data_IF_539721904589
#
_entry.id   IF_539721904589
#
_cell.length_a   1.000
_cell.length_b   1.000
_cell.length_c   1.000
_cell.angle_alpha   90.00
_cell.angle_beta   90.00
_cell.angle_gamma   90.00
#
_symmetry.space_group_name_H-M   'P 1'
#
loop_
_entity.id
_entity.type
_entity.pdbx_description
1 polymer ?
#
# COMPACT_ATOMS: atom_id res chain seq x y z
N UNK A 1 58.44 33.99 -32.66
CA UNK A 1 57.87 33.54 -31.79
C UNK A 1 56.39 32.65 -32.23
N UNK A 2 56.21 31.64 -31.62
CA UNK A 2 55.19 30.48 -32.09
C UNK A 2 54.64 30.57 -32.92
N UNK A 3 54.42 30.34 -34.03
CA UNK A 3 53.18 29.47 -35.20
C UNK A 3 52.13 28.73 -34.44
N UNK A 4 50.74 28.37 -34.92
CA UNK A 4 50.46 28.06 -36.29
C UNK A 4 49.17 28.22 -37.34
N UNK A 5 48.83 28.65 -38.44
CA UNK A 5 48.21 27.74 -39.19
C UNK A 5 47.13 27.33 -38.73
N UNK A 6 45.87 27.24 -39.56
CA UNK A 6 45.16 27.66 -40.36
C UNK A 6 43.57 27.60 -40.99
N UNK A 7 43.11 27.95 -41.85
CA UNK A 7 41.87 27.86 -42.94
C UNK A 7 40.25 26.79 -42.80
N UNK A 8 39.57 27.52 -42.74
CA UNK A 8 37.96 27.68 -43.39
C UNK A 8 37.60 26.08 -44.06
N UNK A 9 36.60 25.63 -44.00
CA UNK A 9 35.20 25.67 -43.95
C UNK A 9 34.29 23.96 -44.47
N UNK A 10 33.08 23.96 -44.51
CA UNK A 10 31.84 24.22 -44.23
C UNK A 10 30.80 22.98 -44.29
N UNK A 11 29.35 23.44 -44.20
CA UNK A 11 28.74 22.07 -43.16
C UNK A 11 27.83 21.09 -44.03
N UNK A 12 27.60 19.88 -43.18
CA UNK A 12 27.14 18.64 -43.75
C UNK A 12 26.15 18.00 -42.72
N UNK A 13 24.38 17.94 -43.07
CA UNK A 13 23.30 17.43 -43.29
C UNK A 13 24.00 15.79 -42.25
N UNK A 14 22.93 16.32 -41.70
CA UNK A 14 22.62 14.41 -40.17
C UNK A 14 21.22 13.97 -40.58
N UNK A 15 21.29 12.64 -41.50
CA UNK A 15 19.94 11.88 -41.74
C UNK A 15 19.89 10.71 -40.87
N UNK A 16 19.00 10.38 -40.44
CA UNK A 16 18.35 9.11 -39.38
C UNK A 16 18.97 7.79 -39.79
N UNK A 17 19.32 7.09 -39.26
CA UNK A 17 19.24 5.26 -39.03
C UNK A 17 19.37 5.12 -37.87
N UNK A 18 18.70 3.62 -37.11
CA UNK A 18 18.25 3.37 -36.54
C UNK A 18 18.88 1.77 -35.69
N UNK A 19 18.78 1.35 -34.64
CA UNK A 19 19.43 0.55 -34.55
C UNK A 19 18.83 -0.79 -33.78
N UNK A 20 18.91 -2.09 -33.86
CA UNK A 20 18.99 -3.49 -34.63
C UNK A 20 18.27 -3.75 -33.76
N UNK A 21 16.66 -4.68 -33.74
CA UNK A 21 16.21 -5.57 -32.41
C UNK A 21 17.22 -6.99 -32.57
N UNK A 22 17.18 -7.74 -31.64
CA UNK A 22 18.26 -9.21 -31.62
C UNK A 22 17.20 -9.85 -31.33
N UNK A 23 17.04 -11.30 -31.50
CA UNK A 23 16.10 -12.41 -31.98
C UNK A 23 15.97 -13.61 -30.23
N UNK A 24 15.46 -13.63 -29.88
CA UNK A 24 14.98 -15.07 -28.98
C UNK A 24 15.39 -16.47 -30.04
N UNK A 25 15.40 -17.51 -29.12
CA UNK A 25 15.62 -18.31 -29.24
C UNK A 25 14.93 -19.55 -28.34
N UNK A 26 13.48 -19.82 -27.42
CA UNK A 26 12.98 -21.47 -27.46
C UNK A 26 13.74 -22.37 -26.73
N UNK A 27 13.32 -23.35 -25.64
CA UNK A 27 13.26 -23.76 -24.44
C UNK A 27 13.84 -25.01 -24.22
N UNK A 28 13.56 -25.80 -23.10
CA UNK A 28 14.45 -26.93 -23.09
C UNK A 28 13.82 -27.58 -21.20
N UNK A 29 12.94 -28.31 -21.96
CA UNK A 29 12.62 -30.21 -21.13
C UNK A 29 13.97 -30.66 -20.56
N UNK A 30 13.61 -31.05 -19.53
CA UNK A 30 14.74 -32.11 -18.82
C UNK A 30 13.72 -32.73 -17.34
N UNK A 31 13.20 -33.86 -16.99
CA UNK A 31 13.46 -34.85 -16.81
C UNK A 31 14.54 -35.96 -15.79
N UNK A 32 13.88 -36.53 -15.23
CA UNK A 32 14.37 -37.17 -13.33
C UNK A 32 15.91 -37.81 -13.56
N UNK A 33 16.53 -37.74 -12.93
CA UNK A 33 17.76 -38.79 -12.34
C UNK A 33 17.86 -38.44 -10.70
N UNK A 34 17.82 -39.76 -10.10
CA UNK A 34 17.81 -40.23 -8.74
C UNK A 34 19.17 -40.56 -8.73
N UNK A 35 20.50 -40.98 -7.95
CA UNK A 35 21.06 -41.05 -7.62
C UNK A 35 21.75 -41.02 -6.19
N UNK A 36 22.05 -41.77 -5.28
CA UNK A 36 22.77 -42.13 -4.15
C UNK A 36 23.64 -41.18 -3.20
N UNK A 37 23.52 -41.27 -2.01
CA UNK A 37 24.44 -40.73 -1.20
C UNK A 37 25.24 -41.38 -0.81
N UNK A 38 26.58 -41.03 -0.22
CA UNK A 38 27.88 -40.80 0.97
C UNK A 38 27.43 -40.86 2.33
N UNK A 39 27.70 -41.69 3.05
CA UNK A 39 27.49 -41.43 4.53
C UNK A 39 28.94 -41.32 4.63
N UNK A 40 29.05 -40.53 6.29
CA UNK A 40 30.04 -40.67 7.43
C UNK A 40 30.62 -38.80 7.54
N UNK A 41 31.08 -38.11 7.99
CA UNK A 41 31.07 -38.70 9.85
C UNK A 41 31.39 -37.17 10.62
N UNK A 42 30.82 -37.27 11.82
CA UNK A 42 31.17 -36.89 13.31
C UNK A 42 31.22 -35.24 13.18
N UNK A 43 30.39 -34.45 13.15
CA UNK A 43 30.05 -33.40 14.03
C UNK A 43 28.18 -33.28 14.58
N UNK A 44 28.10 -34.03 15.25
CA UNK A 44 26.81 -34.44 15.40
C UNK A 44 25.92 -34.34 16.91
N UNK A 45 26.70 -33.75 17.88
CA UNK A 45 25.92 -33.78 18.87
C UNK A 45 25.16 -32.40 18.91
N UNK A 46 25.87 -31.17 18.67
CA UNK A 46 25.08 -29.56 18.47
C UNK A 46 24.02 -29.48 17.38
N UNK A 47 24.00 -30.09 16.40
CA UNK A 47 23.26 -29.82 14.95
C UNK A 47 22.12 -30.55 15.33
N UNK A 48 22.17 -31.76 16.13
CA UNK A 48 21.26 -33.05 16.20
C UNK A 48 20.33 -32.34 17.16
N UNK A 49 20.44 -31.45 18.07
CA UNK A 49 19.55 -31.01 19.01
C UNK A 49 18.92 -29.82 18.17
N UNK A 50 19.49 -29.21 18.02
CA UNK A 50 19.33 -27.97 16.90
C UNK A 50 18.24 -28.04 15.39
N UNK A 51 18.55 -29.18 14.92
CA UNK A 51 17.49 -30.11 14.01
C UNK A 51 16.15 -30.98 14.34
N UNK A 52 16.40 -31.18 15.72
CA UNK A 52 15.05 -31.69 16.64
C UNK A 52 14.31 -30.61 16.67
N UNK A 53 15.16 -29.66 17.32
CA UNK A 53 13.73 -28.42 17.54
C UNK A 53 13.70 -27.95 16.51
N UNK A 54 13.97 -27.98 15.58
CA UNK A 54 13.44 -27.29 14.13
C UNK A 54 12.37 -28.48 13.74
N UNK A 55 12.75 -29.93 13.84
CA UNK A 55 11.41 -30.76 13.44
C UNK A 55 10.27 -30.78 14.42
N UNK A 56 10.56 -30.55 15.41
CA UNK A 56 9.32 -30.06 16.26
C UNK A 56 8.30 -28.81 16.15
N UNK A 57 9.27 -28.02 15.89
CA UNK A 57 8.64 -26.49 14.93
C UNK A 57 7.60 -26.90 14.64
N UNK A 58 7.88 -27.76 13.26
CA UNK A 58 7.37 -28.09 11.95
C UNK A 58 5.45 -28.87 12.71
N UNK A 59 5.59 -29.62 14.02
CA UNK A 59 5.26 -30.89 13.89
C UNK A 59 3.82 -30.30 15.17
N UNK A 60 4.53 -29.06 16.00
CA UNK A 60 3.98 -28.51 16.92
C UNK A 60 2.79 -27.13 16.06
N UNK A 61 2.62 -27.33 14.61
CA UNK A 61 1.95 -26.19 13.85
C UNK A 61 1.29 -27.24 13.22
N UNK A 62 1.10 -28.25 13.22
CA UNK A 62 0.45 -29.25 12.50
C UNK A 62 -0.48 -30.05 13.64
N UNK A 63 -0.39 -29.95 14.81
CA UNK A 63 -0.93 -30.78 15.99
C UNK A 63 -1.62 -29.93 17.03
N UNK A 64 -2.92 -29.66 17.08
CA UNK A 64 -3.54 -29.16 17.93
C UNK A 64 -3.84 -30.07 19.63
N UNK A 65 -3.07 -29.01 20.66
CA UNK A 65 -3.02 -29.80 22.01
C UNK A 65 -3.25 -28.95 22.88
N UNK A 66 -4.31 -28.71 23.37
CA UNK A 66 -4.54 -27.89 24.80
C UNK A 66 -3.98 -27.14 25.58
N UNK A 67 -4.19 -25.38 25.09
CA UNK A 67 -3.44 -24.93 26.15
C UNK A 67 -4.25 -24.80 27.88
N UNK A 68 -3.27 -25.52 28.51
CA UNK A 68 -3.67 -24.93 30.03
C UNK A 68 -3.19 -23.24 30.58
N UNK A 69 -4.71 -23.04 30.92
CA UNK A 69 -4.54 -21.02 30.75
C UNK A 69 -3.79 -21.47 31.94
N UNK A 70 -2.80 -19.75 32.22
CA UNK A 70 -2.52 -18.76 33.03
C UNK A 70 -3.39 -17.66 33.30
N UNK A 71 -3.82 -16.99 33.93
CA UNK A 71 -4.18 -15.74 34.14
C UNK A 71 -4.63 -14.74 33.51
N UNK A 72 -5.39 -14.29 32.44
CA UNK A 72 -5.69 -13.85 32.04
C UNK A 72 -5.51 -12.40 32.35
N UNK A 73 -4.83 -11.56 31.55
CA UNK A 73 -5.02 -9.74 31.71
C UNK A 73 -6.06 -9.68 30.50
N UNK A 74 -7.22 -9.80 30.72
CA UNK A 74 -8.56 -9.48 30.17
C UNK A 74 -8.60 -8.06 29.74
N UNK A 75 -8.55 -7.41 28.89
CA UNK A 75 -9.24 -6.16 28.86
C UNK A 75 -8.07 -5.29 28.63
N UNK A 76 -7.50 -4.69 27.54
CA UNK A 76 -6.74 -3.19 26.98
C UNK A 76 -6.42 -3.94 25.78
N UNK A 77 -5.54 -4.68 25.24
CA UNK A 77 -4.64 -5.09 24.34
C UNK A 77 -4.98 -4.45 23.01
N UNK A 78 -6.31 -4.26 22.04
CA UNK A 78 -6.67 -3.91 21.09
C UNK A 78 -7.11 -2.53 20.51
N UNK A 79 -6.80 -1.82 21.39
CA UNK A 79 -7.51 -0.53 20.87
C UNK A 79 -6.56 0.01 19.66
N UNK A 80 -5.86 -0.67 18.52
CA UNK A 80 -5.14 -0.26 17.74
C UNK A 80 -4.76 -0.91 16.56
N UNK A 81 -5.84 -2.06 16.55
CA UNK A 81 -6.44 -3.11 15.31
C UNK A 81 -6.56 -2.46 14.09
N UNK A 82 -7.16 -1.68 13.88
CA UNK A 82 -6.97 -1.05 12.59
C UNK A 82 -5.86 -0.50 11.90
N UNK A 83 -4.57 0.19 12.37
CA UNK A 83 -3.39 0.78 11.86
C UNK A 83 -2.79 0.44 10.76
N UNK A 84 -2.44 0.35 9.83
CA UNK A 84 -1.92 -0.33 8.99
C UNK A 84 -0.27 -1.02 9.22
N UNK A 85 0.55 0.23 10.08
CA UNK A 85 1.52 0.12 10.29
C UNK A 85 1.39 -0.71 11.90
N UNK A 86 2.82 -1.66 12.10
CA UNK A 86 3.01 -2.55 12.86
C UNK A 86 4.09 -3.00 13.14
N UNK A 87 4.83 -2.36 14.30
CA UNK A 87 6.00 -2.84 15.01
C UNK A 87 5.87 -3.64 15.62
N UNK A 88 6.82 -4.63 15.00
CA UNK A 88 6.98 -5.93 15.62
C UNK A 88 7.44 -5.52 17.23
N UNK A 89 7.53 -6.37 18.49
CA UNK A 89 8.27 -5.82 19.83
C UNK A 89 9.53 -6.78 19.86
N UNK A 90 10.63 -6.10 20.18
CA UNK A 90 12.06 -6.50 20.00
C UNK A 90 12.35 -6.18 21.53
N UNK A 91 13.29 -7.00 22.28
CA UNK A 91 13.37 -7.19 23.56
C UNK A 91 14.53 -5.83 23.53
N UNK A 92 14.93 -5.01 24.08
CA UNK A 92 15.97 -4.16 24.85
C UNK A 92 16.23 -4.40 26.07
N UNK A 93 17.51 -4.06 26.41
CA UNK A 93 18.49 -4.05 27.48
C UNK A 93 18.56 -2.40 28.14
N UNK A 94 18.08 -2.29 29.38
CA UNK A 94 18.79 -1.01 29.77
C UNK A 94 20.06 -1.47 30.05
N UNK A 95 21.46 -0.43 30.11
CA UNK A 95 22.78 -0.32 30.60
C UNK A 95 23.05 -1.45 31.68
N UNK A 96 23.61 -2.91 30.69
CA UNK A 96 24.37 -3.59 31.57
C UNK A 96 25.42 -4.09 31.11
N UNK A 97 26.00 -5.09 31.90
CA UNK A 97 27.25 -6.19 31.64
C UNK A 97 27.37 -7.21 30.88
N UNK A 98 25.81 -7.48 30.98
CA UNK A 98 26.04 -8.96 29.72
C UNK A 98 25.84 -8.30 28.41
N UNK A 99 26.02 -9.71 27.61
CA UNK A 99 26.13 -9.45 26.35
C UNK A 99 25.06 -10.49 25.22
N UNK A 100 24.69 -9.86 24.05
CA UNK A 100 23.78 -10.64 23.81
C UNK A 100 25.13 -11.28 22.50
N UNK A 101 24.69 -12.69 22.36
CA UNK A 101 25.52 -13.69 21.51
C UNK A 101 24.55 -14.08 20.41
N UNK A 102 23.29 -14.53 20.35
CA UNK A 102 22.40 -14.97 19.40
C UNK A 102 21.07 -14.12 19.31
N UNK A 103 20.67 -13.77 18.28
CA UNK A 103 19.21 -13.34 18.13
C UNK A 103 18.65 -14.36 17.13
N UNK A 104 17.57 -14.89 17.26
CA UNK A 104 16.81 -15.25 16.12
C UNK A 104 15.32 -14.79 16.08
N UNK A 105 15.13 -14.25 14.99
CA UNK A 105 13.70 -13.83 15.25
C UNK A 105 12.98 -14.73 13.84
N UNK A 106 11.59 -15.37 14.19
CA UNK A 106 10.68 -15.99 13.42
C UNK A 106 8.97 -15.58 12.92
N UNK A 107 8.65 -14.84 12.14
CA UNK A 107 7.69 -13.76 11.92
C UNK A 107 6.81 -14.33 10.81
N UNK A 108 5.95 -15.06 11.35
CA UNK A 108 4.98 -15.68 10.63
C UNK A 108 3.41 -15.20 10.62
N UNK A 109 3.18 -14.88 9.22
CA UNK A 109 1.50 -14.37 8.71
C UNK A 109 0.66 -15.35 8.56
N UNK A 110 -0.32 -15.90 9.40
CA UNK A 110 -1.26 -16.51 8.88
C UNK A 110 -2.56 -16.29 9.49
N UNK A 111 -3.86 -17.15 9.26
CA UNK A 111 -5.08 -17.46 9.62
C UNK A 111 -5.01 -17.55 11.41
N UNK A 112 -5.75 -16.87 12.26
CA UNK A 112 -5.94 -17.84 13.65
C UNK A 112 -7.02 -18.85 13.07
N UNK A 113 -8.00 -19.59 14.44
CA UNK A 113 -8.62 -20.78 14.66
C UNK A 113 -9.93 -20.24 13.94
N UNK A 114 -10.49 -18.65 14.15
CA UNK A 114 -10.91 -17.55 13.12
C UNK A 114 -11.39 -17.92 11.65
N UNK A 115 -10.16 -18.09 11.17
CA UNK A 115 -9.95 -17.50 9.78
C UNK A 115 -9.53 -15.94 10.01
N UNK A 116 -9.45 -15.37 10.31
CA UNK A 116 -8.74 -13.98 11.10
C UNK A 116 -7.21 -13.89 10.92
N UNK A 117 -6.52 -12.70 9.97
CA UNK A 117 -5.21 -12.87 9.71
C UNK A 117 -4.83 -12.02 11.02
N UNK A 118 -3.36 -12.91 10.84
CA UNK A 118 -2.70 -12.63 12.38
C UNK A 118 -0.90 -12.75 11.70
N UNK A 119 -0.31 -11.89 12.74
CA UNK A 119 0.98 -11.78 12.64
C UNK A 119 1.45 -12.26 14.35
N UNK A 120 2.45 -13.56 14.03
CA UNK A 120 3.26 -14.11 14.97
C UNK A 120 4.98 -13.79 14.75
N UNK A 121 5.23 -13.42 15.89
CA UNK A 121 6.34 -13.23 16.15
C UNK A 121 6.82 -14.15 17.15
N UNK A 122 7.77 -14.70 17.17
CA UNK A 122 8.95 -16.03 18.05
C UNK A 122 10.18 -15.04 18.28
N UNK A 123 10.75 -14.94 19.11
CA UNK A 123 12.49 -14.18 18.99
C UNK A 123 13.21 -15.03 20.28
N UNK A 124 14.16 -15.25 19.96
CA UNK A 124 14.88 -15.91 21.03
C UNK A 124 16.19 -14.82 21.26
N UNK A 125 16.92 -15.37 22.18
CA UNK A 125 17.95 -14.35 22.33
C UNK A 125 19.25 -15.10 23.65
N UNK A 126 20.20 -15.69 23.25
CA UNK A 126 20.97 -16.04 23.93
C UNK A 126 21.81 -14.88 24.68
N UNK A 127 21.96 -14.82 25.91
CA UNK A 127 22.35 -13.43 26.84
C UNK A 127 23.33 -14.24 27.75
N UNK A 128 24.53 -13.80 27.62
CA UNK A 128 25.58 -14.11 28.12
C UNK A 128 26.17 -13.03 29.25
N UNK A 129 26.65 -13.51 30.12
CA UNK A 129 27.32 -12.96 31.76
C UNK A 129 28.79 -13.20 31.31
N UNK A 130 29.98 -12.73 30.97
CA UNK A 130 31.17 -13.06 31.43
C UNK A 130 31.81 -12.53 32.75
N UNK A 131 31.00 -12.21 32.99
CA UNK A 131 31.54 -11.54 34.84
C UNK A 131 31.54 -12.87 35.82
N UNK A 132 32.10 -12.49 36.98
CA UNK A 132 32.24 -13.60 37.82
C UNK A 132 31.59 -13.27 38.66
N UNK A 133 30.69 -12.27 39.01
CA UNK A 133 29.51 -12.69 39.84
C UNK A 133 28.10 -12.58 39.14
N UNK A 134 26.89 -13.32 39.60
CA UNK A 134 25.41 -12.92 38.89
C UNK A 134 24.93 -11.43 38.89
N UNK A 135 24.47 -11.55 37.46
CA UNK A 135 24.20 -10.39 37.12
C UNK A 135 22.45 -9.89 37.03
N UNK A 136 21.78 -8.95 37.66
CA UNK A 136 20.37 -8.87 37.45
C UNK A 136 20.38 -7.64 35.88
N UNK A 137 19.45 -8.35 34.63
CA UNK A 137 19.35 -7.81 33.79
C UNK A 137 17.82 -7.31 33.65
N UNK A 138 17.65 -5.80 33.95
CA UNK A 138 15.83 -5.49 33.22
C UNK A 138 15.83 -5.53 31.75
N UNK A 139 15.10 -6.60 31.04
CA UNK A 139 14.23 -6.68 30.22
C UNK A 139 13.15 -5.88 30.00
N UNK A 140 13.31 -4.71 28.63
CA UNK A 140 12.42 -4.10 28.45
C UNK A 140 11.29 -4.56 27.48
N UNK A 141 10.43 -4.45 27.30
CA UNK A 141 9.69 -4.80 26.11
C UNK A 141 8.85 -3.73 25.35
N UNK A 142 9.06 -2.97 24.93
CA UNK A 142 8.42 -1.44 24.02
C UNK A 142 7.25 -2.61 23.66
N UNK A 143 5.72 -1.19 23.58
CA UNK A 143 5.07 -1.62 23.03
C UNK A 143 3.80 -3.22 23.49
N UNK A 144 4.58 -3.45 24.32
CA UNK A 144 3.93 -5.23 24.60
C UNK A 144 2.51 -5.37 24.93
N UNK A 145 1.85 -3.34 25.27
CA UNK A 145 0.37 -3.93 25.19
C UNK A 145 -0.63 -3.94 24.07
N UNK A 146 -0.06 -3.66 22.58
CA UNK A 146 -0.34 -3.95 21.62
C UNK A 146 -0.32 -5.48 20.80
N UNK A 147 -0.24 -6.22 21.41
CA UNK A 147 0.15 -7.65 21.49
C UNK A 147 -0.15 -8.71 22.62
N UNK A 148 -0.40 -9.69 22.02
CA UNK A 148 -0.35 -10.94 23.39
C UNK A 148 0.58 -11.51 23.37
N UNK A 149 1.36 -11.47 24.36
CA UNK A 149 2.86 -11.38 24.47
C UNK A 149 3.40 -12.66 25.81
N UNK A 150 4.25 -13.53 25.65
CA UNK A 150 4.48 -14.36 26.33
C UNK A 150 6.07 -14.57 26.94
N UNK A 151 6.34 -14.27 27.36
CA UNK A 151 8.23 -14.11 28.32
C UNK A 151 8.78 -15.59 28.88
N UNK A 152 9.59 -15.63 28.38
CA UNK A 152 10.38 -17.12 28.88
C UNK A 152 12.17 -17.35 29.20
N UNK A 153 12.38 -17.58 30.05
CA UNK A 153 13.64 -18.36 30.31
C UNK A 153 14.24 -18.93 30.73
N UNK A 154 15.01 -19.81 29.67
CA UNK A 154 15.38 -21.07 29.73
C UNK A 154 14.02 -22.58 29.77
N UNK A 155 12.83 -21.69 28.94
CA UNK A 155 11.88 -22.41 28.78
C UNK A 155 10.79 -22.16 30.27
N UNK A 156 11.01 -21.49 31.02
CA UNK A 156 10.49 -21.17 32.06
C UNK A 156 9.61 -20.14 31.82
N UNK A 157 8.58 -19.45 31.97
CA UNK A 157 7.42 -18.47 31.34
C UNK A 157 7.95 -17.71 33.00
N UNK A 158 8.01 -16.59 32.42
CA UNK A 158 8.27 -15.40 33.21
C UNK A 158 7.45 -14.27 33.38
N UNK A 159 6.51 -13.57 34.24
CA UNK A 159 5.94 -12.21 34.51
C UNK A 159 6.53 -10.82 33.76
N UNK A 160 5.82 -10.26 32.70
CA UNK A 160 5.96 -8.94 32.30
C UNK A 160 5.17 -8.13 33.21
N UNK A 161 6.06 -7.32 33.78
CA UNK A 161 5.27 -5.73 34.77
C UNK A 161 5.04 -4.54 33.55
N UNK A 162 3.62 -4.71 33.27
CA UNK A 162 3.13 -3.13 32.61
C UNK A 162 3.52 -1.93 33.09
N UNK A 163 3.95 -0.99 32.66
CA UNK A 163 4.71 0.03 33.07
C UNK A 163 3.63 1.15 32.66
N UNK A 164 3.82 2.30 33.14
CA UNK A 164 2.47 3.62 33.06
C UNK A 164 2.22 4.14 31.55
N UNK A 165 3.55 3.78 30.57
CA UNK A 165 3.98 3.85 29.71
C UNK A 165 3.46 2.82 28.33
N UNK A 166 3.05 1.67 29.01
CA UNK A 166 2.68 0.62 28.20
C UNK A 166 3.28 -0.75 28.14
N UNK A 167 4.54 -0.35 28.53
CA UNK A 167 6.00 -0.85 28.11
C UNK A 167 6.17 -1.96 29.45
N UNK A 168 6.59 -3.58 28.77
CA UNK A 168 6.61 -4.66 29.52
C UNK A 168 7.83 -4.52 29.78
N UNK A 169 8.44 -5.08 31.52
CA UNK A 169 9.21 -5.31 32.11
C UNK A 169 9.62 -6.60 32.58
N UNK A 170 10.94 -6.89 32.78
CA UNK A 170 10.90 -8.06 33.13
C UNK A 170 12.61 -8.10 34.16
N UNK A 171 12.89 -8.80 34.83
CA UNK A 171 13.86 -8.91 35.61
C UNK A 171 14.72 -10.46 35.41
N UNK A 172 15.93 -10.68 34.85
CA UNK A 172 16.43 -11.60 34.16
C UNK A 172 17.84 -11.77 35.53
N UNK A 173 17.51 -12.87 36.18
CA UNK A 173 19.23 -13.19 36.98
C UNK A 173 20.21 -14.04 35.81
N UNK A 174 21.43 -13.19 35.42
CA UNK A 174 22.33 -14.24 34.43
C UNK A 174 23.42 -14.54 35.29
N UNK A 175 23.55 -16.22 35.30
CA UNK A 175 24.86 -16.61 36.52
C UNK A 175 26.36 -16.13 35.84
N UNK A 176 27.40 -16.11 37.01
CA UNK A 176 28.55 -15.63 36.17
C UNK A 176 28.94 -17.02 35.67
N UNK A 177 29.38 -16.33 35.22
CA UNK A 177 30.49 -17.30 33.92
C UNK A 177 29.40 -18.04 32.95
N UNK A 178 28.16 -17.33 32.98
CA UNK A 178 26.88 -18.09 32.20
C UNK A 178 26.05 -17.75 31.49
N UNK A 179 24.96 -18.14 31.05
CA UNK A 179 24.02 -17.94 29.75
C UNK A 179 22.72 -18.08 30.47
N UNK A 180 21.90 -17.66 29.39
CA UNK A 180 20.62 -17.62 29.67
C UNK A 180 19.33 -18.11 28.29
N UNK A 181 18.80 -18.71 27.74
CA UNK A 181 17.95 -18.32 26.71
C UNK A 181 16.56 -17.89 27.03
N UNK A 182 16.39 -16.50 26.52
CA UNK A 182 15.10 -15.51 26.42
C UNK A 182 14.54 -16.25 25.37
N UNK A 183 13.23 -16.56 25.44
CA UNK A 183 12.23 -16.62 24.07
C UNK A 183 11.14 -15.61 24.68
N UNK A 184 10.95 -14.78 23.52
CA UNK A 184 9.76 -13.53 23.58
C UNK A 184 8.40 -14.77 22.12
N UNK A 185 7.50 -14.89 22.41
CA UNK A 185 6.58 -14.82 21.70
C UNK A 185 5.51 -13.82 21.47
N UNK A 186 4.70 -13.41 20.92
CA UNK A 186 4.06 -12.00 20.42
C UNK A 186 3.13 -12.48 19.36
N UNK A 187 1.84 -12.15 19.23
CA UNK A 187 1.13 -12.06 18.26
C UNK A 187 -0.56 -10.87 18.45
N UNK A 188 -0.64 -10.81 17.65
CA UNK A 188 -1.62 -9.70 17.01
C UNK A 188 -2.37 -9.82 15.93
N UNK A 189 -3.77 -10.08 15.83
CA UNK A 189 -4.16 -9.60 14.50
C UNK A 189 -3.93 -8.19 13.50
N UNK A 190 -3.84 -8.48 12.12
CA UNK A 190 -3.71 -7.49 11.44
C UNK A 190 -4.79 -6.56 10.83
N UNK A 191 -5.60 -6.57 11.32
CA UNK A 191 -7.08 -5.93 11.37
C UNK A 191 -7.55 -5.73 9.63
N UNK A 192 -8.56 -4.93 9.20
CA UNK A 192 -9.53 -4.73 8.31
C UNK A 192 -8.51 -3.70 6.93
N UNK A 193 -7.13 -3.00 7.21
CA UNK A 193 -6.91 -1.92 6.37
C UNK A 193 -6.27 -3.24 5.13
N UNK A 194 -6.47 -2.48 3.80
CA UNK A 194 -6.39 -3.34 2.93
C UNK A 194 -4.76 -3.54 2.64
N UNK A 195 -4.23 -2.85 3.12
CA UNK A 195 -2.65 -2.87 2.94
C UNK A 195 -2.06 -2.82 4.23
N UNK A 196 -0.78 -3.33 4.84
CA UNK A 196 -0.35 -3.16 6.29
C UNK A 196 1.47 -3.53 5.97
N UNK A 197 2.08 -2.49 6.99
CA UNK A 197 3.63 -2.36 6.93
C UNK A 197 3.78 -3.10 8.66
N UNK A 198 4.67 -4.48 8.06
CA UNK A 198 5.25 -4.77 9.70
C UNK A 198 7.09 -4.28 9.34
N UNK A 199 7.22 -3.67 10.91
CA UNK A 199 8.40 -3.43 11.47
C UNK A 199 8.93 -3.73 11.86
N UNK A 200 9.97 -4.76 11.88
CA UNK A 200 11.12 -5.40 12.71
C UNK A 200 12.48 -4.72 13.18
N UNK A 201 12.15 -4.25 14.51
CA UNK A 201 13.54 -2.89 14.86
C UNK A 201 14.53 -3.39 15.45
N UNK A 202 15.50 -3.61 14.03
CA UNK A 202 17.09 -4.11 14.24
C UNK A 202 17.73 -3.17 15.26
N UNK A 203 17.61 -1.86 15.15
CA UNK A 203 18.38 -1.05 16.19
C UNK A 203 18.42 -1.08 17.52
N UNK A 204 16.97 -2.15 17.82
CA UNK A 204 16.97 -2.14 19.29
C UNK A 204 18.06 -3.90 19.95
N UNK A 205 18.33 -4.60 18.67
CA UNK A 205 18.88 -5.64 18.85
C UNK A 205 20.47 -5.33 18.93
N UNK A 206 20.81 -4.35 18.02
CA UNK A 206 22.20 -3.60 17.60
C UNK A 206 22.98 -2.97 19.25
N UNK A 207 21.77 -2.21 19.76
CA UNK A 207 21.68 -1.59 21.07
C UNK A 207 22.29 -2.52 21.89
N UNK A 208 22.23 -3.79 22.04
CA UNK A 208 23.12 -5.10 23.39
C UNK A 208 24.61 -4.78 22.78
N UNK A 209 25.12 -5.15 24.26
CA UNK A 209 26.51 -5.07 24.03
C UNK A 209 27.15 -6.44 23.52
N UNK A 210 28.28 -6.36 23.08
CA UNK A 210 28.93 -7.79 22.36
C UNK A 210 28.63 -7.75 20.39
N UNK A 211 29.60 -8.94 19.83
CA UNK A 211 29.03 -8.96 18.85
C UNK A 211 27.85 -10.31 18.98
N UNK A 212 27.07 -9.88 18.31
CA UNK A 212 25.87 -11.47 17.75
C UNK A 212 25.55 -11.65 16.67
N UNK A 213 25.06 -13.17 16.48
CA UNK A 213 24.93 -13.06 15.58
C UNK A 213 23.29 -13.09 15.51
N UNK A 214 22.70 -12.67 14.12
CA UNK A 214 21.70 -12.10 13.78
C UNK A 214 20.86 -13.09 12.78
N UNK A 215 19.49 -13.63 12.96
CA UNK A 215 19.08 -13.69 11.50
C UNK A 215 17.96 -13.72 12.18
N UNK A 216 16.97 -12.99 10.36
CA UNK A 216 15.37 -12.84 10.65
C UNK A 216 14.71 -14.14 9.40
N UNK A 217 13.86 -14.65 9.87
CA UNK A 217 13.09 -15.51 9.31
C UNK A 217 11.32 -14.79 8.56
N UNK A 218 10.82 -14.57 7.85
CA UNK A 218 9.77 -14.03 7.52
C UNK A 218 9.15 -15.36 6.46
N UNK A 219 8.02 -15.75 7.00
CA UNK A 219 7.01 -16.48 6.38
C UNK A 219 5.88 -16.08 6.35
N UNK A 220 5.42 -15.24 5.00
CA UNK A 220 3.93 -14.76 4.94
C UNK A 220 3.10 -15.85 4.81
N UNK A 221 2.73 -17.12 4.85
CA UNK A 221 1.99 -18.16 5.25
C UNK A 221 1.97 -18.49 4.28
N UNK A 222 0.69 -19.88 4.01
CA UNK A 222 0.13 -19.92 2.76
C UNK A 222 -0.44 -19.33 1.75
N UNK A 223 -1.18 -18.47 3.21
CA UNK A 223 -2.28 -17.24 2.49
C UNK A 223 -2.02 -16.12 1.33
N UNK A 224 -0.52 -15.77 1.87
CA UNK A 224 -0.07 -14.98 0.92
C UNK A 224 1.11 -15.10 0.63
N UNK A 225 0.83 -15.62 -1.25
CA UNK A 225 2.01 -15.95 -1.98
C UNK A 225 3.14 -14.51 -2.46
N UNK A 226 3.85 -14.41 -3.17
CA UNK A 226 4.71 -13.48 -3.92
C UNK A 226 4.10 -12.28 -4.42
N UNK A 227 2.85 -12.45 -5.33
CA UNK A 227 1.82 -11.60 -5.51
C UNK A 227 1.42 -11.05 -4.83
N UNK A 228 1.20 -10.83 -3.31
CA UNK A 228 0.79 -10.13 -2.75
C UNK A 228 1.48 -8.75 -1.66
N UNK A 229 2.70 -9.66 -1.92
CA UNK A 229 4.14 -8.82 -1.39
C UNK A 229 3.80 -7.07 -2.27
N UNK A 230 4.68 -6.30 -1.60
CA UNK A 230 4.82 -4.68 -2.11
C UNK A 230 5.96 -3.99 -1.66
N UNK A 231 6.70 -4.79 -1.03
CA UNK A 231 7.80 -4.07 -0.63
C UNK A 231 8.73 -5.46 0.30
N UNK A 232 9.64 -5.58 0.49
CA UNK A 232 10.46 -6.19 1.54
C UNK A 232 12.37 -5.28 1.21
N UNK A 233 12.31 -4.86 2.24
CA UNK A 233 13.62 -4.34 3.02
C UNK A 233 14.32 -4.89 4.38
N UNK A 234 15.81 -4.94 4.21
CA UNK A 234 16.77 -4.31 3.57
C UNK A 234 16.77 -5.20 2.01
N UNK A 235 17.62 -4.61 1.32
CA UNK A 235 18.04 -5.62 0.20
C UNK A 235 18.87 -6.77 0.47
N UNK A 236 18.57 -8.11 -0.04
CA UNK A 236 19.54 -8.92 -0.34
C UNK A 236 19.06 -10.47 0.97
N UNK A 237 17.86 -10.82 0.93
CA UNK A 237 17.05 -11.88 1.79
C UNK A 237 17.57 -12.92 0.78
N UNK A 238 17.59 -14.17 1.31
CA UNK A 238 18.21 -15.35 0.56
C UNK A 238 16.31 -15.87 0.54
N UNK A 239 16.21 -15.92 -0.61
CA UNK A 239 14.80 -17.26 -1.19
C UNK A 239 15.18 -18.48 -0.40
N UNK A 240 14.78 -19.01 0.40
CA UNK A 240 14.54 -20.53 0.66
C UNK A 240 13.01 -20.90 -0.21
N UNK A 241 13.33 -21.87 -1.06
CA UNK A 241 12.49 -22.71 -0.90
C UNK A 241 12.10 -23.85 0.60
N UNK A 242 11.61 -23.47 1.50
CA UNK A 242 11.21 -24.73 2.58
C UNK A 242 10.75 -25.51 1.95
N UNK A 243 10.71 -26.79 2.10
CA UNK A 243 10.36 -28.09 1.36
C UNK A 243 8.72 -28.14 1.73
N UNK A 244 8.02 -27.03 1.63
CA UNK A 244 6.45 -27.11 1.03
C UNK A 244 6.71 -26.03 0.06
N UNK A 245 5.40 -25.44 -0.33
CA UNK A 245 4.99 -24.34 -1.46
C UNK A 245 4.51 -22.90 -0.59
N UNK A 246 5.19 -22.65 0.27
CA UNK A 246 5.20 -21.19 1.55
C UNK A 246 6.80 -20.72 1.24
N UNK A 247 6.90 -19.51 0.57
CA UNK A 247 7.96 -19.03 0.36
C UNK A 247 8.67 -18.80 1.79
N UNK A 248 9.70 -19.21 2.61
CA UNK A 248 10.42 -18.26 3.02
C UNK A 248 11.33 -17.22 2.62
N UNK A 249 11.55 -16.21 3.31
CA UNK A 249 12.37 -15.54 3.40
C UNK A 249 13.54 -14.88 4.78
N UNK A 250 14.24 -15.84 4.21
CA UNK A 250 15.94 -15.72 5.47
C UNK A 250 16.71 -14.59 4.99
N UNK A 251 16.36 -13.57 5.87
CA UNK A 251 17.53 -12.72 6.52
C UNK A 251 18.74 -13.06 7.23
N UNK A 252 19.58 -13.76 6.76
CA UNK A 252 21.52 -14.12 7.51
C UNK A 252 22.41 -12.86 7.11
N UNK A 253 22.89 -12.73 8.60
CA UNK A 253 23.49 -10.96 8.51
C UNK A 253 25.25 -11.59 8.52
N UNK A 254 26.00 -11.42 7.71
CA UNK A 254 27.32 -10.80 7.52
C UNK A 254 27.78 -9.79 8.03
N UNK A 255 26.97 -8.42 7.89
CA UNK A 255 27.73 -7.40 7.02
C UNK A 255 27.63 -6.25 8.65
N UNK A 256 26.92 -4.83 8.01
CA UNK A 256 25.98 -4.01 9.17
C UNK A 256 25.14 -4.25 9.31
N UNK A 257 24.36 -4.44 10.41
CA UNK A 257 23.02 -4.28 10.79
C UNK A 257 22.43 -2.92 10.53
N UNK A 258 20.81 -3.06 9.40
CA UNK A 258 20.02 -2.04 9.26
C UNK A 258 19.22 -1.63 10.29
N UNK A 259 18.83 -0.89 10.38
CA UNK A 259 17.77 -0.29 11.42
C UNK A 259 16.79 -0.78 11.88
N UNK A 260 16.43 -1.18 10.52
CA UNK A 260 14.86 -2.09 10.70
C UNK A 260 14.67 -2.96 9.66
N UNK A 261 13.96 -4.07 9.95
CA UNK A 261 13.52 -4.89 8.28
C UNK A 261 11.53 -4.12 8.34
N UNK A 262 11.65 -4.01 7.23
CA UNK A 262 10.51 -3.76 6.50
C UNK A 262 9.53 -4.73 5.82
N UNK A 263 8.23 -4.87 5.95
CA UNK A 263 7.64 -5.80 5.02
C UNK A 263 6.42 -4.94 4.69
N UNK A 264 6.21 -5.26 3.60
CA UNK A 264 4.73 -4.39 3.11
C UNK A 264 4.18 -5.57 2.35
N UNK A 265 2.90 -5.80 2.42
CA UNK A 265 1.78 -6.05 2.19
C UNK A 265 0.57 -5.86 1.59
N UNK A 266 -0.39 -6.33 0.82
CA UNK A 266 -1.99 -6.64 0.88
C UNK A 266 -1.99 -7.63 2.17
N UNK A 267 -3.14 -7.17 2.72
CA UNK A 267 -3.53 -8.24 4.07
C UNK A 267 -4.07 -9.22 3.11
N UNK A 268 -3.86 -10.38 3.84
CA UNK A 268 -4.47 -12.35 3.43
C UNK A 268 -5.60 -11.73 3.14
N UNK A 269 -6.68 -11.47 3.38
CA UNK A 269 -8.36 -11.35 3.11
C UNK A 269 -8.49 -10.36 1.96
N UNK A 270 -7.51 -9.47 1.79
CA UNK A 270 -7.50 -8.27 0.22
C UNK A 270 -7.48 -9.28 -0.37
N UNK A 271 -6.15 -10.04 -0.39
CA UNK A 271 -5.76 -10.74 -1.68
C UNK A 271 -6.16 -11.66 -1.72
N UNK A 272 -6.76 -12.45 -0.95
CA UNK A 272 -7.87 -13.51 -1.93
C UNK A 272 -9.08 -13.05 -2.28
N UNK A 273 -9.55 -11.78 -1.59
CA UNK A 273 -10.55 -11.74 -2.40
C UNK A 273 -10.39 -10.74 -3.94
N UNK A 274 -9.17 -10.40 -4.17
CA UNK A 274 -8.77 -10.08 -5.33
C UNK A 274 -8.58 -10.81 -6.25
N UNK A 275 -7.78 -12.19 -5.62
CA UNK A 275 -8.01 -13.42 -6.53
C UNK A 275 -9.31 -13.99 -6.20
N UNK A 276 -10.15 -14.08 -6.20
CA UNK A 276 -11.63 -14.71 -6.12
C UNK A 276 -12.15 -13.67 -7.23
N UNK A 277 -12.06 -12.45 -7.11
CA UNK A 277 -12.82 -11.70 -8.13
C UNK A 277 -12.24 -11.70 -9.24
N UNK A 278 -11.39 -11.96 -9.84
CA UNK A 278 -9.64 -12.05 -10.83
C UNK A 278 -10.48 -13.41 -11.36
N UNK A 279 -10.46 -14.08 -10.67
CA UNK A 279 -10.90 -15.85 -10.99
C UNK A 279 -13.04 -15.70 -11.93
N UNK A 280 -13.16 -14.48 -11.40
CA UNK A 280 -14.92 -14.79 -11.21
C UNK A 280 -15.24 -13.47 -12.22
N UNK A 281 -14.21 -12.85 -12.70
CA UNK A 281 -14.54 -11.53 -13.60
C UNK A 281 -15.19 -11.87 -15.28
N UNK A 282 -16.13 -11.99 -15.10
CA UNK A 282 -16.65 -12.02 -16.82
C UNK A 282 -18.29 -11.80 -17.03
N UNK A 283 -18.26 -10.43 -16.00
CA UNK A 283 -19.58 -9.84 -15.83
C UNK A 283 -19.27 -8.50 -15.77
N UNK A 284 -20.28 -7.36 -16.24
CA UNK A 284 -20.00 -5.78 -15.43
C UNK A 284 -19.96 -5.49 -14.04
N UNK A 285 -21.09 -6.55 -13.37
CA UNK A 285 -20.63 -6.65 -12.10
C UNK A 285 -19.62 -7.33 -11.69
N UNK A 286 -18.82 -8.15 -12.20
CA UNK A 286 -17.58 -8.53 -11.59
C UNK A 286 -16.57 -7.89 -12.02
N UNK A 287 -16.63 -7.27 -12.77
CA UNK A 287 -15.34 -6.05 -12.91
C UNK A 287 -15.35 -4.87 -12.36
N UNK A 288 -16.68 -4.53 -12.31
CA UNK A 288 -16.99 -3.60 -10.49
C UNK A 288 -16.70 -3.58 -9.42
N UNK A 289 -17.23 -4.38 -8.93
CA UNK A 289 -16.60 -5.36 -8.11
C UNK A 289 -14.51 -5.41 -7.57
N UNK A 290 -14.14 -5.99 -8.89
CA UNK A 290 -12.60 -6.05 -9.36
C UNK A 290 -12.11 -4.55 -9.06
N UNK A 291 -12.73 -3.67 -9.87
CA UNK A 291 -12.29 -2.21 -10.10
C UNK A 291 -12.53 -1.72 -8.74
N UNK A 292 -13.33 -1.68 -7.45
CA UNK A 292 -13.76 -1.23 -6.49
C UNK A 292 -13.02 -1.57 -5.53
N UNK A 293 -12.49 -2.68 -4.99
CA UNK A 293 -11.33 -3.59 -4.38
C UNK A 293 -9.87 -3.24 -4.64
N UNK A 294 -9.89 -2.79 -6.13
CA UNK A 294 -8.41 -2.21 -6.39
C UNK A 294 -8.23 -1.17 -6.37
N UNK A 295 -9.10 0.26 -6.07
CA UNK A 295 -9.48 1.36 -5.82
C UNK A 295 -9.25 1.42 -3.87
N UNK A 296 -9.89 0.38 -3.27
CA UNK A 296 -9.51 0.75 -1.96
C UNK A 296 -8.09 0.10 -1.96
N UNK A 297 -7.18 -0.79 -2.36
CA UNK A 297 -5.97 -0.68 -1.97
C UNK A 297 -5.39 0.22 -2.31
N UNK A 298 -5.65 1.33 -3.58
CA UNK A 298 -4.62 2.23 -4.09
C UNK A 298 -5.01 3.73 -2.79
N UNK A 299 -6.37 3.53 -2.12
CA UNK A 299 -6.66 4.64 -1.14
C UNK A 299 -5.31 4.50 -0.11
N UNK A 300 -5.87 2.53 0.94
CA UNK A 300 -4.90 2.38 1.84
C UNK A 300 -3.49 2.83 1.32
N UNK A 301 -3.08 2.55 0.23
CA UNK A 301 -1.87 2.93 0.08
C UNK A 301 -0.97 4.38 0.20
N UNK A 302 -2.33 5.25 -0.16
CA UNK A 302 -2.57 6.29 -0.61
C UNK A 302 -1.78 7.16 1.06
N UNK A 303 -2.75 6.81 1.55
CA UNK A 303 -2.83 7.16 3.42
C UNK A 303 -1.71 6.84 4.00
N UNK A 304 -0.75 5.82 3.72
CA UNK A 304 0.39 5.51 3.88
C UNK A 304 1.65 6.27 3.32
N UNK A 305 1.43 7.11 2.08
CA UNK A 305 2.49 8.11 1.26
C UNK A 305 2.95 6.68 0.59
N UNK A 306 2.78 5.70 0.48
CA UNK A 306 3.12 5.02 -0.72
C UNK A 306 2.55 5.06 -2.28
N UNK A 307 3.49 6.13 -3.10
CA UNK A 307 2.50 6.56 -4.41
C UNK A 307 3.00 5.37 -5.55
N UNK A 308 3.97 5.08 -5.36
CA UNK A 308 3.86 3.89 -6.35
C UNK A 308 2.90 3.03 -6.29
N UNK A 309 2.66 2.17 -5.05
CA UNK A 309 1.27 1.34 -4.80
C UNK A 309 0.35 1.88 -5.35
N UNK A 310 0.38 2.98 -4.25
CA UNK A 310 -1.37 3.77 -5.01
C UNK A 310 -1.71 3.71 -6.34
N UNK A 311 -0.40 4.57 -7.30
CA UNK A 311 -0.45 4.50 -8.36
C UNK A 311 -0.60 2.89 -9.30
N UNK A 312 -0.21 2.16 -9.11
CA UNK A 312 -0.41 0.90 -9.67
C UNK A 312 -2.01 0.25 -9.33
N UNK A 313 -2.27 0.50 -8.38
CA UNK A 313 -3.37 -0.37 -7.91
C UNK A 313 -4.49 0.56 -8.69
N UNK A 314 -4.43 1.71 -8.95
CA UNK A 314 -5.17 2.99 -9.30
C UNK A 314 -5.38 2.21 -10.69
N UNK A 315 -4.10 2.35 -11.58
CA UNK A 315 -4.45 1.86 -12.92
C UNK A 315 -4.70 0.35 -12.90
N UNK A 316 -4.76 -0.43 -12.33
CA UNK A 316 -5.59 -2.00 -12.00
C UNK A 316 -7.10 -1.40 -12.17
N UNK A 317 -7.18 -0.24 -10.84
CA UNK A 317 -8.85 -0.45 -11.11
C UNK A 317 -9.41 0.38 -12.22
N UNK A 318 -8.33 1.67 -12.66
CA UNK A 318 -9.24 1.81 -13.92
C UNK A 318 -9.39 0.55 -14.77
N UNK A 319 -8.35 0.03 -15.32
CA UNK A 319 -8.53 -1.31 -16.16
C UNK A 319 -9.27 -2.19 -16.11
N UNK A 320 -10.23 -2.68 -14.30
CA UNK A 320 -11.15 -3.61 -14.64
C UNK A 320 -12.26 -2.24 -14.69
N UNK A 321 -12.54 -1.63 -14.29
CA UNK A 321 -13.31 -0.95 -15.05
C UNK A 321 -13.94 -0.78 -16.13
N UNK A 322 -12.77 -0.25 -16.88
CA UNK A 322 -12.96 -0.11 -18.73
C UNK A 322 -12.85 -1.53 -19.21
N UNK A 323 -12.31 -2.78 -18.95
CA UNK A 323 -12.79 -4.16 -19.46
C UNK A 323 -13.78 -3.97 -19.14
N UNK A 324 -14.58 -4.25 -17.95
CA UNK A 324 -16.19 -4.20 -17.51
C UNK A 324 -16.96 -3.57 -18.67
N UNK A 325 -16.83 -2.57 -19.12
CA UNK A 325 -17.13 -1.11 -19.95
C UNK A 325 -17.26 -2.03 -21.50
N UNK A 326 -16.31 -2.19 -22.07
CA UNK A 326 -15.82 -2.97 -23.17
C UNK A 326 -16.91 -4.26 -23.10
N UNK A 327 -16.28 -5.35 -22.59
CA UNK A 327 -17.47 -6.74 -22.43
C UNK A 327 -18.51 -6.12 -22.24
N UNK A 328 -19.24 -5.12 -21.65
CA UNK A 328 -20.64 -4.95 -22.10
C UNK A 328 -20.42 -4.40 -23.00
N UNK A 329 -19.98 -3.63 -23.47
CA UNK A 329 -20.47 -3.19 -25.26
C UNK A 329 -20.35 -3.76 -25.85
N UNK A 330 -19.26 -5.05 -26.22
CA UNK A 330 -19.24 -6.19 -26.99
C UNK A 330 -20.74 -6.95 -26.71
N UNK A 331 -21.23 -6.98 -25.50
CA UNK A 331 -22.50 -7.55 -25.46
C UNK A 331 -23.72 -7.02 -25.27
N UNK A 332 -23.85 -5.40 -25.99
CA UNK A 332 -24.89 -4.31 -25.78
C UNK A 332 -25.32 -4.39 -24.78
N UNK A 333 -25.06 -4.61 -23.65
CA UNK A 333 -25.53 -4.41 -22.09
C UNK A 333 -26.17 -3.05 -22.19
N UNK A 334 -27.46 -3.61 -21.46
CA UNK A 334 -28.42 -1.96 -21.31
C UNK A 334 -27.65 -1.15 -19.93
N UNK A 335 -28.08 0.17 -20.48
CA UNK A 335 -27.48 1.22 -19.21
C UNK A 335 -27.39 1.20 -18.22
N UNK A 336 -28.46 0.22 -17.31
CA UNK A 336 -28.64 -0.32 -16.27
C UNK A 336 -27.58 -1.36 -15.92
N UNK A 337 -26.68 -2.11 -16.56
CA UNK A 337 -25.99 -3.31 -16.24
C UNK A 337 -24.33 -1.82 -15.98
N UNK A 338 -23.64 -1.18 -17.17
CA UNK A 338 -22.56 -0.45 -16.86
C UNK A 338 -23.24 1.13 -16.01
N UNK A 339 -24.05 1.06 -15.37
CA UNK A 339 -23.90 2.68 -14.63
C UNK A 339 -22.74 2.16 -13.67
N UNK A 340 -22.94 0.96 -12.51
CA UNK A 340 -21.84 0.84 -11.40
C UNK A 340 -20.39 0.78 -11.99
N UNK A 341 -20.50 0.83 -13.03
CA UNK A 341 -18.66 0.52 -14.07
C UNK A 341 -18.47 1.69 -13.91
N UNK A 342 -19.00 3.06 -14.64
CA UNK A 342 -19.54 4.20 -14.85
C UNK A 342 -19.50 4.79 -13.33
N UNK A 343 -20.01 4.80 -12.63
CA UNK A 343 -20.19 5.45 -11.26
C UNK A 343 -18.96 4.83 -10.54
N UNK A 344 -18.24 3.61 -10.84
CA UNK A 344 -16.89 3.58 -10.01
C UNK A 344 -16.31 4.32 -10.47
N UNK A 345 -16.09 4.68 -12.15
CA UNK A 345 -14.66 5.39 -12.43
C UNK A 345 -15.17 6.70 -12.02
N UNK A 346 -16.24 7.54 -12.07
CA UNK A 346 -16.50 8.49 -11.55
C UNK A 346 -15.67 8.99 -10.42
N UNK A 347 -15.75 7.45 -9.02
CA UNK A 347 -15.36 7.93 -7.51
C UNK A 347 -14.28 8.02 -7.63
N UNK A 348 -13.25 6.96 -8.72
CA UNK A 348 -11.98 6.97 -8.73
C UNK A 348 -11.40 7.92 -9.03
N UNK A 349 -12.05 8.78 -10.44
CA UNK A 349 -11.73 10.38 -10.73
C UNK A 349 -11.65 10.88 -9.77
N UNK A 350 -12.63 10.56 -8.74
CA UNK A 350 -12.84 12.07 -8.20
C UNK A 350 -12.00 12.00 -7.02
N UNK A 351 -11.47 10.87 -6.66
CA UNK A 351 -9.97 10.74 -5.34
C UNK A 351 -9.25 10.95 -5.85
N UNK A 352 -8.71 11.60 -7.29
CA UNK A 352 -7.80 12.26 -7.79
C UNK A 352 -7.87 13.78 -8.57
N UNK A 353 -9.54 14.16 -8.00
CA UNK A 353 -9.27 15.74 -8.33
C UNK A 353 -8.79 16.58 -7.57
N UNK A 354 -8.37 16.19 -6.23
CA UNK A 354 -7.79 16.79 -5.10
C UNK A 354 -6.34 16.08 -5.03
N UNK A 355 -5.30 16.80 -5.23
CA UNK A 355 -3.64 16.52 -4.73
C UNK A 355 -3.77 16.26 -3.32
N UNK A 356 -2.78 15.96 -3.08
CA UNK A 356 -2.31 16.01 -1.25
C UNK A 356 -1.72 17.12 -0.99
N UNK A 357 -1.33 18.08 -2.02
CA UNK A 357 -1.44 19.27 -1.51
C UNK A 357 -2.35 20.47 -1.65
N UNK A 358 -3.29 19.89 -1.89
CA UNK A 358 -4.44 20.82 -2.22
C UNK A 358 -4.59 21.33 -3.91
N UNK A 359 -3.64 20.90 -4.56
CA UNK A 359 -3.85 21.75 -5.81
C UNK A 359 -5.03 20.53 -6.31
N UNK A 360 -5.66 21.38 -7.93
CA UNK A 360 -6.70 20.42 -8.32
C UNK A 360 -6.58 20.09 -9.72
N UNK A 361 -6.77 18.83 -9.93
CA UNK A 361 -6.41 18.34 -11.26
C UNK A 361 -7.62 18.56 -12.06
N UNK A 362 -7.64 19.63 -12.88
CA UNK A 362 -9.02 19.58 -13.74
C UNK A 362 -9.32 18.05 -14.52
N UNK A 363 -7.83 17.24 -15.06
CA UNK A 363 -7.80 16.59 -16.27
C UNK A 363 -9.02 15.80 -15.29
N UNK A 364 -8.63 15.00 -14.26
CA UNK A 364 -9.28 14.12 -13.49
C UNK A 364 -10.90 14.69 -13.34
N UNK A 365 -11.06 15.73 -12.74
CA UNK A 365 -12.83 16.61 -12.94
C UNK A 365 -13.39 16.23 -14.26
N UNK A 366 -12.63 16.62 -15.46
CA UNK A 366 -13.38 15.87 -16.54
C UNK A 366 -13.67 14.55 -16.93
N UNK A 367 -12.76 13.82 -16.11
CA UNK A 367 -12.91 12.64 -16.48
C UNK A 367 -13.72 11.85 -15.69
N UNK A 368 -13.97 12.72 -14.55
CA UNK A 368 -15.54 12.46 -13.21
C UNK A 368 -16.33 12.44 -13.75
N UNK A 369 -16.58 14.24 -14.41
CA UNK A 369 -17.99 14.33 -15.29
C UNK A 369 -18.26 13.51 -16.56
N UNK A 370 -17.41 13.21 -16.99
CA UNK A 370 -17.94 12.23 -18.06
C UNK A 370 -18.75 10.92 -17.76
N UNK A 371 -17.65 10.58 -16.89
CA UNK A 371 -18.30 9.34 -16.07
C UNK A 371 -19.67 9.42 -15.02
N UNK A 372 -19.64 10.37 -14.57
CA UNK A 372 -21.00 10.37 -13.61
C UNK A 372 -22.11 10.56 -14.73
N UNK A 373 -22.14 11.40 -15.43
CA UNK A 373 -22.94 11.20 -16.96
C UNK A 373 -23.27 10.40 -17.69
N UNK A 374 -22.24 9.47 -17.85
CA UNK A 374 -22.71 7.92 -18.25
C UNK A 374 -23.38 7.21 -16.85
N UNK A 375 -23.23 7.27 -16.04
CA UNK A 375 -23.79 6.53 -15.17
C UNK A 375 -25.17 6.39 -15.17
N UNK A 376 -25.81 8.28 -14.83
CA UNK A 376 -26.92 8.36 -15.05
C UNK A 376 -28.29 8.12 -15.48
N UNK A 377 -28.00 7.75 -16.81
CA UNK A 377 -29.06 6.70 -17.84
C UNK A 377 -29.40 5.51 -17.29
N UNK A 378 -28.65 4.64 -16.31
CA UNK A 378 -28.90 3.48 -15.71
C UNK A 378 -29.32 3.52 -14.68
N UNK A 379 -29.02 4.61 -13.42
CA UNK A 379 -29.68 4.71 -11.97
C UNK A 379 -31.02 5.28 -12.01
N UNK A 380 -31.68 4.72 -11.11
CA UNK A 380 -33.34 4.99 -10.72
C UNK A 380 -33.08 6.35 -10.29
N UNK A 381 -34.21 7.08 -10.82
CA UNK A 381 -34.48 8.69 -9.99
C UNK A 381 -34.23 9.51 -9.00
N UNK A 382 -34.72 8.06 -8.17
CA UNK A 382 -34.55 8.10 -6.33
C UNK A 382 -33.75 7.56 -5.75
N UNK A 383 -32.76 6.72 -6.48
CA UNK A 383 -31.55 6.56 -6.02
C UNK A 383 -30.45 7.50 -5.36
N UNK A 384 -30.15 7.26 -3.73
CA UNK A 384 -29.68 8.14 -3.65
C UNK A 384 -27.98 8.77 -4.36
N UNK A 385 -27.49 7.25 -4.70
CA UNK A 385 -26.05 7.47 -5.87
C UNK A 385 -26.75 8.30 -6.94
N UNK A 386 -27.57 8.84 -7.22
CA UNK A 386 -27.82 9.31 -8.64
C UNK A 386 -27.74 10.67 -8.17
N UNK A 387 -28.15 11.57 -6.97
CA UNK A 387 -27.88 12.66 -6.57
C UNK A 387 -26.40 13.02 -6.36
N UNK A 388 -25.78 12.01 -5.66
CA UNK A 388 -24.18 12.58 -5.55
C UNK A 388 -23.85 12.42 -6.61
N UNK A 389 -23.97 11.65 -7.73
CA UNK A 389 -23.35 11.90 -8.78
C UNK A 389 -23.23 13.34 -9.60
N UNK A 390 -24.62 13.70 -9.68
CA UNK A 390 -25.30 15.10 -10.54
C UNK A 390 -24.33 15.77 -9.27
N UNK A 391 -24.39 16.31 -7.95
CA UNK A 391 -23.51 16.82 -7.01
C UNK A 391 -22.27 16.97 -7.92
N UNK A 392 -21.74 15.74 -8.13
CA UNK A 392 -20.03 15.67 -8.18
C UNK A 392 -19.81 16.34 -9.63
N UNK A 393 -20.68 16.03 -10.92
CA UNK A 393 -21.15 16.90 -11.77
C UNK A 393 -20.85 18.46 -11.80
N UNK A 394 -21.73 18.66 -11.10
CA UNK A 394 -21.72 20.41 -10.42
C UNK A 394 -20.23 20.24 -10.04
N UNK A 395 -19.94 19.61 -9.03
CA UNK A 395 -18.42 20.26 -8.47
C UNK A 395 -17.63 20.32 -9.38
N UNK A 396 -17.68 19.26 -10.18
CA UNK A 396 -16.81 19.53 -11.34
C UNK A 396 -16.94 20.51 -12.63
N UNK A 397 -17.68 19.76 -12.96
CA UNK A 397 -18.02 21.82 -13.67
C UNK A 397 -17.51 23.06 -13.25
N UNK A 398 -17.87 23.47 -12.04
CA UNK A 398 -17.52 24.68 -11.08
C UNK A 398 -15.53 24.75 -11.13
N UNK A 399 -14.76 23.68 -11.05
CA UNK A 399 -13.48 23.65 -11.08
C UNK A 399 -12.99 23.89 -12.04
N UNK A 400 -13.64 23.02 -13.05
CA UNK A 400 -13.24 23.34 -14.71
C UNK A 400 -13.37 24.61 -14.85
N UNK A 401 -14.65 25.36 -14.72
CA UNK A 401 -14.87 26.39 -14.91
C UNK A 401 -13.64 27.67 -14.12
N UNK A 402 -13.58 27.47 -12.94
CA UNK A 402 -12.41 28.58 -12.48
C UNK A 402 -10.72 28.13 -13.21
N UNK A 403 -10.64 27.02 -13.33
CA UNK A 403 -9.43 26.91 -14.62
C UNK A 403 -9.86 27.22 -15.44
N UNK A 404 -10.45 27.36 -16.31
CA UNK A 404 -10.60 28.08 -18.02
C UNK A 404 -10.46 29.51 -17.53
N UNK A 405 -11.28 30.07 -16.36
CA UNK A 405 -10.94 31.58 -15.81
C UNK A 405 -9.42 32.08 -15.77
N UNK A 406 -9.06 31.27 -14.65
CA UNK A 406 -7.59 31.21 -14.58
C UNK A 406 -6.64 31.60 -15.82
N UNK A 407 -7.27 30.65 -16.67
CA UNK A 407 -6.18 30.80 -18.06
C UNK A 407 -6.73 31.52 -19.36
N UNK A 408 -7.66 32.34 -18.69
CA UNK A 408 -8.14 33.36 -19.43
C UNK A 408 -8.89 32.42 -20.95
N UNK A 409 -9.27 31.44 -20.92
CA UNK A 409 -9.92 30.56 -22.06
C UNK A 409 -11.47 31.09 -21.92
N UNK A 410 -11.72 31.85 -22.39
CA UNK A 410 -13.22 32.62 -21.98
C UNK A 410 -14.22 32.07 -23.24
N UNK A 411 -13.58 31.30 -24.47
CA UNK A 411 -14.64 30.78 -24.75
C UNK A 411 -14.91 29.20 -24.60
N UNK A 412 -14.39 28.79 -23.38
CA UNK A 412 -14.29 27.24 -23.23
C UNK A 412 -15.24 27.80 -21.61
N UNK A 413 -14.89 28.75 -21.01
CA UNK A 413 -15.00 28.96 -19.90
C UNK A 413 -17.01 29.19 -20.18
N UNK A 414 -17.54 29.92 -21.28
CA UNK A 414 -18.67 30.36 -21.56
C UNK A 414 -19.68 28.95 -21.81
N UNK A 415 -18.75 27.85 -22.73
CA UNK A 415 -19.26 26.49 -22.73
C UNK A 415 -19.62 25.94 -21.57
N UNK A 416 -18.81 25.81 -20.49
CA UNK A 416 -19.02 25.24 -19.34
C UNK A 416 -20.45 25.96 -18.17
N UNK A 417 -20.33 27.15 -18.45
CA UNK A 417 -21.87 27.90 -18.03
C UNK A 417 -22.85 27.47 -18.32
N UNK A 418 -23.18 27.16 -19.88
CA UNK A 418 -24.15 26.90 -20.31
C UNK A 418 -24.66 25.21 -19.81
N UNK A 419 -22.63 24.40 -20.07
CA UNK A 419 -23.25 23.18 -19.21
C UNK A 419 -24.16 22.96 -17.89
N UNK A 420 -23.43 23.98 -16.94
CA UNK A 420 -23.82 24.26 -16.01
C UNK A 420 -25.64 24.57 -15.51
N UNK A 421 -25.84 25.34 -16.40
CA UNK A 421 -27.42 25.76 -16.70
C UNK A 421 -28.46 24.92 -16.90
N UNK A 422 -27.89 23.87 -18.12
CA UNK A 422 -28.43 22.61 -17.94
C UNK A 422 -28.89 21.48 -17.30
N UNK A 423 -27.91 21.71 -15.79
CA UNK A 423 -27.97 21.00 -15.11
C UNK A 423 -29.55 21.09 -13.93
N UNK A 424 -29.98 19.94 -13.82
CA UNK A 424 -31.23 20.65 -12.53
C UNK A 424 -30.99 21.33 -11.73
N UNK A 425 -29.41 21.42 -11.22
CA UNK A 425 -28.87 22.16 -9.64
C UNK A 425 -28.86 23.48 -10.87
N UNK A 426 -28.46 23.73 -11.75
CA UNK A 426 -28.18 25.08 -12.12
C UNK A 426 -29.12 26.04 -12.46
N UNK A 427 -30.39 25.64 -11.97
CA UNK A 427 -31.64 25.99 -11.81
C UNK A 427 -31.35 27.01 -10.42
N UNK A 428 -31.24 26.70 -9.57
CA UNK A 428 -31.00 27.19 -8.35
C UNK A 428 -29.88 28.05 -7.93
N UNK A 429 -28.76 27.97 -9.27
CA UNK A 429 -27.92 28.89 -9.39
C UNK A 429 -27.71 30.13 -10.33
N UNK A 430 -29.12 30.37 -11.39
CA UNK A 430 -28.99 30.33 -12.52
C UNK A 430 -28.82 32.19 -12.51
N UNK A 431 -28.92 33.16 -11.69
CA UNK A 431 -28.92 34.13 -11.34
C UNK A 431 -27.15 34.31 -11.28
N UNK A 432 -26.68 33.85 -10.77
CA UNK A 432 -25.15 33.62 -10.46
C UNK A 432 -24.12 33.62 -11.62
N UNK A 433 -24.89 31.84 -12.29
CA UNK A 433 -24.15 31.82 -13.83
C UNK A 433 -24.68 32.77 -14.73
N UNK A 434 -25.91 33.62 -14.98
CA UNK A 434 -26.06 34.74 -15.72
C UNK A 434 -24.83 35.76 -15.23
N UNK A 435 -25.02 36.22 -14.07
CA UNK A 435 -23.85 37.30 -13.61
C UNK A 435 -22.50 37.10 -14.08
N UNK A 436 -21.99 35.93 -13.90
CA UNK A 436 -20.37 35.02 -14.55
C UNK A 436 -20.50 34.99 -15.98
N UNK A 437 -21.84 35.02 -16.58
CA UNK A 437 -21.35 34.80 -18.14
C UNK A 437 -21.55 36.22 -18.38
N UNK A 438 -22.56 37.31 -18.31
CA UNK A 438 -22.26 38.74 -18.40
C UNK A 438 -20.76 39.32 -18.27
N UNK A 439 -19.96 39.09 -17.37
CA UNK A 439 -18.38 39.44 -17.15
C UNK A 439 -17.83 38.90 -17.95
N UNK A 440 -17.58 37.45 -18.71
CA UNK A 440 -16.99 36.70 -19.70
C UNK A 440 -17.13 37.23 -20.96
N UNK A 441 -18.32 37.84 -21.00
CA UNK A 441 -18.85 38.14 -22.64
C UNK A 441 -18.87 39.56 -22.35
N UNK A 442 -18.50 40.42 -21.84
CA UNK A 442 -17.86 41.42 -21.56
C UNK A 442 -16.21 41.71 -21.74
N UNK A 443 -15.52 40.95 -21.13
CA UNK A 443 -13.89 40.72 -21.12
C UNK A 443 -13.81 40.07 -22.49
N UNK A 444 -14.67 39.00 -23.24
CA UNK A 444 -14.81 38.75 -24.26
C UNK A 444 -14.66 39.78 -25.71
N UNK A 445 -15.40 40.83 -25.27
CA UNK A 445 -15.26 41.88 -26.05
C UNK A 445 -14.21 42.76 -26.10
N UNK A 446 -14.05 43.19 -24.93
CA UNK A 446 -12.85 44.17 -24.76
C UNK A 446 -11.47 43.27 -25.57
N UNK A 447 -11.49 42.20 -25.45
CA UNK A 447 -10.10 41.57 -25.89
C UNK A 447 -10.62 41.51 -27.26
N UNK A 448 -11.88 41.29 -28.40
CA UNK A 448 -12.02 41.69 -29.83
C UNK A 448 -11.56 43.03 -30.12
N UNK A 449 -11.82 44.02 -28.94
CA UNK A 449 -11.73 45.26 -29.30
C UNK A 449 -9.72 45.52 -29.16
N UNK A 450 -8.98 44.92 -28.50
CA UNK A 450 -7.49 44.94 -28.50
C UNK A 450 -7.14 44.04 -29.78
N UNK A 451 -8.08 43.13 -30.15
CA UNK A 451 -7.68 42.32 -31.46
C UNK A 451 -7.59 43.20 -32.77
N UNK A 452 -8.28 44.34 -32.78
CA UNK A 452 -8.53 44.75 -33.89
C UNK A 452 -10.49 44.75 -34.55
N UNK A 453 -10.67 43.58 -34.08
CA UNK A 453 -12.34 42.97 -34.56
C UNK A 453 -13.64 43.81 -33.33
N UNK A 454 -13.17 45.36 -34.00
CA UNK A 454 -14.65 46.13 -33.12
C UNK A 454 -15.75 46.03 -33.65
N UNK A 455 -15.90 45.02 -34.97
CA UNK A 455 -17.42 44.83 -35.90
C UNK A 455 -17.86 43.43 -34.79
N UNK A 456 -17.30 42.46 -34.57
CA UNK A 456 -17.73 41.22 -33.74
C UNK A 456 -17.95 41.57 -31.88
N UNK A 457 -16.92 42.52 -31.75
CA UNK A 457 -17.18 43.18 -30.11
C UNK A 457 -18.61 43.97 -30.18
N UNK A 458 -18.59 44.63 -30.91
CA UNK A 458 -20.32 45.77 -30.98
C UNK A 458 -21.48 44.56 -31.07
N UNK A 459 -21.34 43.71 -32.28
CA UNK A 459 -22.28 42.70 -32.11
C UNK A 459 -22.76 41.58 -30.75
N UNK A 460 -21.34 41.74 -30.28
CA UNK A 460 -21.63 40.82 -28.67
C UNK A 460 -22.14 41.68 -27.62
N UNK A 461 -21.73 42.98 -27.60
CA UNK A 461 -22.07 43.94 -26.57
C UNK A 461 -23.19 44.20 -26.79
N UNK A 462 -23.76 44.40 -28.15
CA UNK A 462 -25.27 44.71 -28.97
C UNK A 462 -26.26 43.63 -28.28
N UNK A 463 -25.96 42.17 -28.10
CA UNK A 463 -26.58 41.33 -27.60
C UNK A 463 -27.16 41.24 -26.03
N UNK A 464 -26.10 41.94 -25.33
CA UNK A 464 -26.03 42.22 -23.71
C UNK A 464 -26.74 43.38 -23.45
N UNK A 465 -27.00 44.39 -24.61
CA UNK A 465 -27.32 45.58 -23.58
C UNK A 465 -29.07 45.68 -24.63
N UNK A 466 -29.33 44.38 -25.40
CA UNK A 466 -31.02 44.17 -25.90
C UNK A 466 -31.25 42.93 -25.29
N UNK A 467 -30.62 42.34 -24.12
CA UNK A 467 -31.09 41.63 -22.85
C UNK A 467 -32.76 41.68 -22.83
N UNK A 468 -33.59 40.93 -22.57
CA UNK A 468 -34.84 41.51 -22.07
C UNK A 468 -35.25 41.65 -20.27
N UNK A 469 -34.20 40.92 -19.62
CA UNK A 469 -34.18 41.69 -18.13
C UNK A 469 -33.90 42.86 -18.20
N UNK A 470 -33.06 43.46 -19.30
CA UNK A 470 -32.53 44.90 -18.81
C UNK A 470 -33.06 45.84 -19.70
N UNK A 471 -34.23 45.73 -20.33
CA UNK A 471 -35.21 46.26 -20.99
C UNK A 471 -36.21 47.16 -20.15
N UNK A 472 -36.53 48.29 -19.77
CA UNK A 472 -37.63 48.89 -18.63
C UNK A 472 -39.25 47.97 -18.75
#
# INVERSE_FOLDING_TARGET
>A
MRNRYATSPPPLMAGRQPVAAVRSPLPMTLRHEIRALPVATAAGASLIRQAIRFSILCALAALGIGFSAPVQVTAQAQSDAGQPGITLPVLAADATTTSLHTHIASIVIDADATGAPVVQLQAAYDIRNEGKEAVEVQLRLPRAAEFYTTLSVDDVPIALQSTETGDGVATVSVPANGRVDVTLDAGRELGASPVFALTYPLSEVRAWPGQHSTRVDLQPGAVLDAGGWLKVEPDGWHYSDGAGASTELQWLFEGSMPDSIEFHALNPATWLEIQQLEGSAGSPAGYAALGRRYGEVADGARSLGWTAVADRFFGQAVAAYTEGLRTAEANSAPPQETAGLHAGLATLYRSRVAGADGSTDPAYAELMVAEAAQAMPGIMVDDPLRAELERWQEEGLRLMLADMRRRGDIPAALALIERLQALPAGAANAEFLAQERDALVVQQAVQLVEQGDRTTALSLAGEIINAPDLQP
#
